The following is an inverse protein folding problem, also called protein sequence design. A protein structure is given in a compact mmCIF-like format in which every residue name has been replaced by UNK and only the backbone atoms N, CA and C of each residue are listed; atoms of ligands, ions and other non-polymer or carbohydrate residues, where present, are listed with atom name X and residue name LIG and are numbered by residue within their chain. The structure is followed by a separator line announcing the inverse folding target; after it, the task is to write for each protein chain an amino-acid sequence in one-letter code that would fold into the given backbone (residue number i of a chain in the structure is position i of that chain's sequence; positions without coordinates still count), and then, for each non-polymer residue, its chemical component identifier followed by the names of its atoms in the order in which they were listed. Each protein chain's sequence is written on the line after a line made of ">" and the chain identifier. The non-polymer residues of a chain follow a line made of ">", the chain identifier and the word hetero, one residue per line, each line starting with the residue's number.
data_IF_918185568449
#
_entry.id   IF_918185568449
#
_cell.length_a   1.000
_cell.length_b   1.000
_cell.length_c   1.000
_cell.angle_alpha   90.00
_cell.angle_beta   90.00
_cell.angle_gamma   90.00
#
_symmetry.space_group_name_H-M   'P 1'
#
loop_
_entity.id
_entity.type
_entity.pdbx_description
1 polymer ?
#
# COMPACT_ATOMS: atom_id res chain seq x y z
N UNK A 1 22.04 -2.09 -16.88
CA UNK A 1 21.51 -1.91 -17.87
C UNK A 1 19.99 -2.15 -17.31
N UNK A 2 19.79 -0.87 -16.90
CA UNK A 2 18.00 -1.32 -15.96
C UNK A 2 16.80 -0.88 -17.40
N UNK A 3 16.06 -2.26 -17.29
CA UNK A 3 15.35 -1.99 -18.63
C UNK A 3 13.59 -1.46 -17.62
N UNK A 4 13.91 -0.25 -18.74
CA UNK A 4 12.33 0.59 -18.71
C UNK A 4 11.52 -0.40 -19.27
N UNK A 5 10.96 -1.62 -18.65
CA UNK A 5 9.84 -2.00 -18.60
C UNK A 5 9.01 -1.26 -19.23
N UNK A 6 8.51 -1.14 -20.55
CA UNK A 6 7.06 -0.68 -21.24
C UNK A 6 6.30 -0.73 -20.56
N UNK A 7 5.94 0.44 -19.62
CA UNK A 7 4.42 0.15 -18.97
C UNK A 7 3.20 0.66 -19.95
N UNK A 8 2.93 -0.54 -20.10
CA UNK A 8 1.38 -1.07 -20.99
C UNK A 8 0.11 -0.76 -20.01
N UNK A 9 -0.81 0.10 -20.93
CA UNK A 9 -1.67 -0.54 -20.12
C UNK A 9 -2.72 -1.69 -19.96
N UNK A 10 -3.21 -2.47 -19.15
CA UNK A 10 -3.50 -4.07 -19.65
C UNK A 10 -5.21 -3.62 -19.67
N UNK A 11 -5.57 -2.52 -20.01
CA UNK A 11 -7.45 -2.76 -20.35
C UNK A 11 -6.82 -1.82 -22.10
N UNK A 12 -6.25 -1.04 -22.37
CA UNK A 12 -6.63 -0.11 -23.41
C UNK A 12 -4.71 -0.41 -23.94
N UNK A 13 -3.70 -1.34 -23.40
CA UNK A 13 -2.48 -1.81 -24.37
C UNK A 13 -1.54 -0.76 -24.97
N UNK A 14 -2.12 0.86 -24.48
CA UNK A 14 -1.44 2.13 -24.71
C UNK A 14 -0.28 2.49 -23.80
N UNK A 15 0.85 2.75 -24.78
CA UNK A 15 2.09 2.61 -24.02
C UNK A 15 2.65 4.40 -23.29
N UNK A 16 3.28 4.06 -22.42
CA UNK A 16 4.18 5.88 -22.58
C UNK A 16 4.45 6.57 -23.79
N UNK A 17 5.06 5.37 -24.67
CA UNK A 17 5.82 6.05 -26.22
C UNK A 17 5.10 6.52 -26.69
N UNK A 18 3.78 6.10 -26.77
CA UNK A 18 2.78 6.59 -27.92
C UNK A 18 1.95 7.96 -27.02
N UNK A 19 1.79 8.10 -26.22
CA UNK A 19 1.42 9.57 -24.99
C UNK A 19 2.29 9.71 -23.65
N UNK A 20 3.28 10.68 -24.20
CA UNK A 20 4.47 10.55 -22.85
C UNK A 20 3.73 11.49 -21.60
N UNK A 21 2.84 12.12 -22.02
CA UNK A 21 1.56 12.61 -20.49
C UNK A 21 1.20 11.48 -19.64
N UNK A 22 0.66 10.36 -20.67
CA UNK A 22 -0.11 9.69 -20.03
C UNK A 22 0.35 9.06 -18.41
N UNK A 23 -0.67 9.17 -17.59
CA UNK A 23 -0.22 8.76 -15.88
C UNK A 23 -1.04 7.47 -16.03
N UNK A 24 -0.24 6.72 -14.78
CA UNK A 24 -0.63 5.75 -14.29
C UNK A 24 -0.88 5.73 -13.12
N UNK A 25 -2.40 4.78 -12.33
CA UNK A 25 -2.76 5.02 -11.21
C UNK A 25 -2.49 3.60 -10.95
N UNK A 26 -2.62 3.64 -9.44
CA UNK A 26 -2.75 2.33 -8.84
C UNK A 26 -3.63 2.60 -7.52
N UNK A 27 -4.08 1.26 -7.49
CA UNK A 27 -5.25 1.40 -5.76
C UNK A 27 -4.14 0.78 -4.79
N UNK A 28 -4.47 1.18 -3.52
CA UNK A 28 -3.60 0.37 -2.23
C UNK A 28 -4.28 -1.11 -2.18
N UNK A 29 -5.43 -1.19 -2.53
CA UNK A 29 -6.07 -2.22 -2.55
C UNK A 29 -6.00 -3.61 -3.07
N UNK A 30 -5.65 -3.47 -4.56
CA UNK A 30 -4.73 -4.13 -5.32
C UNK A 30 -3.55 -4.16 -5.60
N UNK A 31 -2.86 -3.12 -5.82
CA UNK A 31 -1.46 -2.80 -6.83
C UNK A 31 -1.81 -3.08 -8.30
N UNK A 32 -2.53 -3.00 -8.87
CA UNK A 32 -2.74 -2.61 -10.41
C UNK A 32 -2.55 -1.60 -10.60
N UNK A 33 -1.64 -1.53 -11.79
CA UNK A 33 -1.38 -0.30 -12.82
C UNK A 33 -2.31 -0.18 -13.54
N UNK A 34 -2.78 1.14 -13.76
CA UNK A 34 -3.61 1.34 -14.67
C UNK A 34 -3.63 2.95 -15.21
N UNK A 35 -4.17 3.38 -16.44
CA UNK A 35 -3.62 4.39 -17.14
C UNK A 35 -5.46 5.81 -16.76
N UNK A 36 -5.09 6.95 -16.59
CA UNK A 36 -6.32 7.55 -16.01
C UNK A 36 -7.25 7.70 -16.64
N UNK A 37 -7.21 7.08 -18.28
CA UNK A 37 -8.12 7.30 -19.13
C UNK A 37 -8.99 5.75 -18.78
N UNK A 38 -8.36 4.53 -18.73
CA UNK A 38 -8.98 3.87 -18.48
C UNK A 38 -9.81 3.60 -17.07
N UNK A 39 -9.27 4.73 -15.68
CA UNK A 39 -9.68 4.58 -14.45
C UNK A 39 -10.91 5.31 -14.39
N UNK A 40 -10.94 6.57 -15.23
CA UNK A 40 -11.84 7.28 -15.50
C UNK A 40 -13.54 6.89 -15.79
N UNK A 41 -12.98 6.11 -17.50
CA UNK A 41 -14.28 4.83 -17.84
C UNK A 41 -14.47 4.08 -17.38
N UNK A 42 -14.23 3.39 -16.34
CA UNK A 42 -14.74 1.78 -15.86
C UNK A 42 -14.64 2.19 -14.63
N UNK A 43 -14.56 2.89 -13.72
CA UNK A 43 -14.75 3.75 -12.44
C UNK A 43 -15.77 5.05 -12.78
N UNK A 44 -15.95 5.62 -13.15
CA UNK A 44 -17.21 7.12 -13.02
C UNK A 44 -18.62 6.21 -13.16
N UNK A 45 -19.18 5.00 -13.38
CA UNK A 45 -20.71 4.45 -13.47
C UNK A 45 -20.51 3.63 -12.28
N UNK A 46 -19.78 3.69 -10.97
CA UNK A 46 -19.41 3.82 -9.37
C UNK A 46 -18.10 2.51 -9.54
N UNK A 47 -18.40 1.63 -8.03
CA UNK A 47 -17.42 1.09 -7.53
C UNK A 47 -17.57 -0.21 -9.04
N UNK A 48 -16.66 -0.39 -9.18
CA UNK A 48 -16.06 -1.57 -10.30
C UNK A 48 -15.48 -2.75 -10.18
N UNK A 49 -15.57 -3.75 -10.56
CA UNK A 49 -14.11 -4.70 -10.21
C UNK A 49 -13.10 -4.38 -10.88
N UNK A 50 -11.95 -4.70 -10.10
CA UNK A 50 -10.90 -4.72 -10.84
C UNK A 50 -10.54 -5.75 -12.27
N UNK A 51 -10.25 -5.36 -13.32
CA UNK A 51 -9.88 -6.23 -14.82
C UNK A 51 -8.56 -7.41 -14.40
N UNK A 52 -7.87 -6.96 -13.32
CA UNK A 52 -7.43 -8.03 -13.41
C UNK A 52 -7.25 -8.99 -11.94
N UNK A 53 -7.88 -8.70 -11.29
CA UNK A 53 -8.25 -9.20 -9.92
C UNK A 53 -9.52 -9.12 -9.31
N UNK A 54 -10.28 -8.56 -9.94
CA UNK A 54 -11.59 -8.84 -9.97
C UNK A 54 -12.12 -7.86 -8.31
N UNK A 55 -11.49 -7.16 -7.58
CA UNK A 55 -11.55 -6.88 -6.62
C UNK A 55 -12.53 -5.64 -6.72
N UNK A 56 -13.58 -5.57 -6.07
CA UNK A 56 -14.05 -4.23 -5.93
C UNK A 56 -13.39 -2.55 -5.64
N UNK A 57 -13.14 -1.82 -6.58
CA UNK A 57 -12.09 -0.28 -6.35
C UNK A 57 -13.51 0.16 -6.62
N UNK A 58 -12.78 1.80 -5.91
CA UNK A 58 -13.60 2.92 -5.87
C UNK A 58 -12.43 3.91 -6.59
N UNK A 59 -12.99 4.95 -7.40
CA UNK A 59 -12.72 5.87 -7.86
C UNK A 59 -11.43 6.93 -6.83
N UNK A 60 -12.30 6.88 -6.17
CA UNK A 60 -11.41 8.27 -4.96
C UNK A 60 -9.97 7.78 -4.10
N UNK A 61 -10.02 6.38 -4.12
CA UNK A 61 -8.91 5.64 -3.74
C UNK A 61 -7.36 5.30 -4.89
N UNK A 62 -8.04 5.64 -6.08
CA UNK A 62 -6.30 5.40 -6.66
C UNK A 62 -5.69 6.62 -6.72
N UNK A 63 -4.20 6.64 -7.08
CA UNK A 63 -3.30 7.29 -6.25
C UNK A 63 -1.71 7.52 -7.53
N UNK A 64 -1.39 8.15 -8.11
CA UNK A 64 -0.47 8.12 -8.81
C UNK A 64 0.92 7.21 -8.10
N UNK A 65 1.23 6.37 -8.80
CA UNK A 65 2.38 5.72 -8.25
C UNK A 65 3.48 6.50 -8.04
N UNK A 66 4.35 7.10 -7.16
CA UNK A 66 5.71 7.36 -6.56
C UNK A 66 6.97 7.21 -7.28
N UNK A 67 6.70 5.54 -6.90
CA UNK A 67 7.83 4.37 -7.12
C UNK A 67 7.28 3.58 -8.84
N UNK A 68 8.50 3.04 -9.40
CA UNK A 68 8.03 1.97 -10.12
C UNK A 68 7.94 1.06 -9.88
N UNK A 69 8.07 0.68 -8.28
CA UNK A 69 8.01 -1.24 -8.23
C UNK A 69 6.69 -1.17 -7.33
N UNK A 70 5.87 -1.92 -7.71
CA UNK A 70 4.87 -2.45 -6.28
C UNK A 70 5.04 -2.68 -5.32
N UNK A 71 6.29 -3.40 -5.26
CA UNK A 71 6.34 -4.21 -3.73
C UNK A 71 6.46 -3.13 -2.98
N UNK A 72 7.65 -1.94 -3.40
CA UNK A 72 7.75 -0.93 -2.33
C UNK A 72 7.01 0.42 -2.45
N UNK A 73 5.58 0.44 -2.99
CA UNK A 73 4.67 1.29 -2.75
C UNK A 73 4.09 0.23 -1.67
N UNK A 74 3.53 -0.92 -1.91
CA UNK A 74 2.93 -1.71 -1.08
C UNK A 74 3.80 -1.59 0.83
N UNK A 75 4.94 -1.81 0.82
CA UNK A 75 6.10 -1.88 1.65
C UNK A 75 5.60 -0.25 2.45
N UNK A 76 5.58 0.66 1.53
CA UNK A 76 5.76 2.41 2.36
C UNK A 76 4.31 2.45 2.88
N UNK A 77 2.93 2.13 2.16
CA UNK A 77 1.76 2.12 2.57
C UNK A 77 1.88 1.74 3.93
N UNK A 78 2.31 0.33 4.01
CA UNK A 78 2.23 -0.58 5.50
C UNK A 78 3.17 0.20 6.15
N UNK A 79 4.21 0.53 6.16
CA UNK A 79 5.00 1.27 7.08
C UNK A 79 4.45 2.31 7.95
N UNK A 80 3.51 3.55 6.78
CA UNK A 80 2.72 4.81 6.74
C UNK A 80 1.67 4.16 7.70
N UNK A 81 0.93 2.97 7.34
CA UNK A 81 -0.17 2.34 8.53
C UNK A 81 0.15 2.00 10.05
N UNK A 82 1.26 1.73 9.80
CA UNK A 82 1.94 1.12 11.01
C UNK A 82 2.26 1.94 11.76
N UNK A 83 3.21 3.24 11.07
CA UNK A 83 3.44 4.29 12.00
C UNK A 83 2.27 5.37 12.79
N UNK A 84 1.49 5.18 12.42
CA UNK A 84 0.36 5.57 12.89
C UNK A 84 -0.48 4.94 13.97
N UNK A 85 -0.21 3.92 14.03
CA UNK A 85 -0.98 2.89 15.20
C UNK A 85 -0.08 3.12 16.30
N UNK A 86 1.35 2.48 16.06
CA UNK A 86 2.92 2.65 16.45
C UNK A 86 3.56 3.35 16.42
N UNK A 87 3.31 4.84 17.49
CA UNK A 87 3.71 5.93 17.42
C UNK A 87 4.62 6.36 18.44
N UNK A 88 4.85 5.59 19.51
CA UNK A 88 5.89 5.34 20.81
C UNK A 88 7.05 5.50 20.55
N UNK A 89 7.49 6.86 21.32
CA UNK A 89 8.99 7.07 20.85
C UNK A 89 10.12 6.70 22.20
N UNK A 90 10.63 7.07 22.14
CA UNK A 90 11.61 6.58 22.89
C UNK A 90 11.78 6.93 24.51
N UNK A 91 10.81 8.34 24.14
CA UNK A 91 10.97 8.55 25.91
C UNK A 91 9.78 7.74 26.58
N UNK A 92 8.61 7.38 25.88
CA UNK A 92 7.75 5.87 26.64
C UNK A 92 8.02 4.94 27.14
N UNK A 93 9.47 4.26 27.20
CA UNK A 93 9.87 3.56 27.44
C UNK A 93 11.35 3.47 28.49
N UNK A 94 11.45 2.59 29.24
CA UNK A 94 11.94 2.98 30.34
C UNK A 94 13.92 2.74 30.22
N UNK A 95 13.93 2.13 28.76
CA UNK A 95 15.30 1.81 28.66
C UNK A 95 15.45 2.07 27.05
N UNK A 96 16.62 1.92 26.60
CA UNK A 96 16.91 1.76 24.99
C UNK A 96 16.71 0.24 24.60
N UNK A 97 17.19 -0.67 25.16
CA UNK A 97 16.82 -1.66 24.96
C UNK A 97 15.29 -1.88 24.53
N UNK A 98 14.43 -1.82 25.35
CA UNK A 98 12.67 -1.99 25.57
C UNK A 98 12.18 -1.11 24.25
N UNK A 99 12.65 0.00 24.04
CA UNK A 99 12.76 1.18 22.81
C UNK A 99 13.05 -0.14 21.80
N UNK A 100 14.51 -0.30 21.20
CA UNK A 100 14.86 -1.09 20.32
C UNK A 100 14.15 -2.70 19.80
N UNK A 101 13.80 -3.52 21.35
CA UNK A 101 12.81 -4.47 20.74
C UNK A 101 11.31 -4.35 20.69
N UNK A 102 10.89 -2.78 20.99
CA UNK A 102 9.39 -2.32 20.03
C UNK A 102 9.73 -2.26 19.02
N UNK A 103 10.67 -1.39 18.61
CA UNK A 103 10.66 -0.94 17.07
C UNK A 103 11.66 -2.29 15.87
N UNK A 104 11.67 -3.53 16.91
CA UNK A 104 11.85 -4.83 15.85
C UNK A 104 10.53 -5.37 15.87
N UNK A 105 9.76 -5.73 16.96
CA UNK A 105 8.64 -6.16 17.05
C UNK A 105 7.52 -5.23 15.51
N UNK A 106 7.81 -3.53 15.66
CA UNK A 106 6.38 -3.40 14.65
C UNK A 106 7.92 -3.51 13.26
N UNK A 107 8.66 -4.11 12.92
CA UNK A 107 9.24 -4.14 11.77
C UNK A 107 9.11 -6.06 11.46
N UNK A 108 8.88 -6.72 12.02
CA UNK A 108 8.40 -7.97 12.14
C UNK A 108 7.26 -7.96 11.94
N UNK A 109 6.53 -6.81 12.00
CA UNK A 109 4.91 -6.40 12.18
C UNK A 109 4.61 -6.39 10.27
N UNK A 110 5.29 -5.07 9.86
CA UNK A 110 5.53 -4.64 8.55
C UNK A 110 6.19 -5.91 7.60
N UNK A 111 7.26 -6.91 7.53
CA UNK A 111 7.32 -8.24 7.26
C UNK A 111 6.40 -8.58 7.18
N UNK A 112 5.95 -9.81 7.87
CA UNK A 112 4.67 -9.90 7.93
C UNK A 112 3.67 -9.78 6.73
N UNK A 113 3.25 -8.33 7.10
CA UNK A 113 1.94 -8.06 6.46
C UNK A 113 2.35 -7.64 4.33
N UNK A 114 3.99 -7.01 4.60
CA UNK A 114 4.22 -7.06 2.78
C UNK A 114 4.49 -8.62 2.13
N UNK A 115 5.17 -9.35 2.77
CA UNK A 115 5.82 -10.72 2.67
C UNK A 115 4.21 -11.60 2.62
N UNK A 116 3.13 -11.32 3.10
CA UNK A 116 2.05 -12.05 3.11
C UNK A 116 2.28 -13.34 4.10
N UNK A 117 3.17 -13.09 5.27
CA UNK A 117 3.52 -13.95 6.44
C UNK A 117 2.20 -14.18 7.01
N UNK A 118 1.82 -15.10 7.99
CA UNK A 118 0.81 -14.99 8.95
C UNK A 118 -0.35 -13.59 8.98
N UNK A 119 -1.14 -12.95 7.95
CA UNK A 119 -1.25 -11.43 7.63
C UNK A 119 -2.74 -11.80 8.56
N UNK A 120 -3.41 -12.93 9.01
CA UNK A 120 -4.77 -12.82 9.22
C UNK A 120 -4.43 -12.51 10.63
N UNK A 121 -3.27 -13.33 11.96
CA UNK A 121 -2.82 -12.85 12.63
C UNK A 121 -1.62 -11.58 13.63
N UNK A 122 -1.16 -11.27 11.84
CA UNK A 122 -0.50 -10.11 12.70
C UNK A 122 -1.65 -8.80 12.79
N UNK A 123 -2.61 -8.57 11.77
CA UNK A 123 -3.40 -8.11 11.30
C UNK A 123 -4.68 -7.88 13.02
N UNK A 124 -5.15 -9.62 13.46
CA UNK A 124 -5.59 -9.01 14.97
C UNK A 124 -4.77 -8.62 15.77
N UNK A 125 -3.02 -9.00 16.26
CA UNK A 125 -2.18 -7.99 16.76
C UNK A 125 -2.50 -6.73 16.56
N UNK A 126 -2.58 -6.23 15.26
CA UNK A 126 -2.47 -4.83 15.12
C UNK A 126 -3.56 -3.87 15.55
N UNK A 127 -4.51 -4.80 15.24
CA UNK A 127 -5.86 -4.46 16.07
C UNK A 127 -6.34 -4.42 17.20
N UNK A 128 -5.52 -5.44 17.87
CA UNK A 128 -5.77 -5.30 19.24
C UNK A 128 -5.07 -4.04 19.92
N UNK A 129 -3.82 -3.98 19.54
CA UNK A 129 -2.64 -2.72 20.02
C UNK A 129 -3.31 -1.52 19.93
N UNK A 130 -4.17 -1.12 18.23
CA UNK A 130 -4.89 -0.11 18.21
C UNK A 130 -5.92 0.01 19.14
N UNK A 131 -6.65 -0.72 19.76
CA UNK A 131 -7.84 -0.70 20.13
C UNK A 131 -7.27 -0.60 21.97
N UNK A 132 -6.08 -0.44 22.00
CA UNK A 132 -5.54 -0.89 23.57
C UNK A 132 -4.80 0.87 23.79
N UNK A 133 -3.76 1.42 22.28
CA UNK A 133 -3.95 2.72 21.93
C UNK A 133 -4.34 3.25 21.87
N UNK A 134 -5.88 3.57 21.60
CA UNK A 134 -7.08 4.06 21.78
C UNK A 134 -7.71 4.95 22.41
N UNK A 135 -6.91 4.20 24.07
CA UNK A 135 -7.52 4.17 25.48
C UNK A 135 -6.06 5.87 25.72
N UNK A 136 -5.34 5.69 25.05
CA UNK A 136 -3.93 6.42 25.65
C UNK A 136 -3.71 7.82 25.14
N UNK A 137 -4.52 7.71 24.41
CA UNK A 137 -4.49 9.10 22.96
C UNK A 137 -5.73 10.04 23.36
#
# INVERSE_FOLDING_TARGET
>A
MVEAELEKCPVCASDRYLNPNMKFLVNPECYHKMCESCVSRIFTLGPAPCPICSKTLRRNKFRQQTFSDAVIEREVDTRRRLNRIYNKTEEDFDSLRAYNDYLEQVEMITFNLTQGVDVAETEKQVKAYQYANKQSI
#
